data_IF_017966420714
#
_entry.id   IF_017966420714
#
_cell.length_a   1.000
_cell.length_b   1.000
_cell.length_c   1.000
_cell.angle_alpha   90.00
_cell.angle_beta   90.00
_cell.angle_gamma   90.00
#
_symmetry.space_group_name_H-M   'P 1'
#
loop_
_entity.id
_entity.type
_entity.pdbx_description
1 polymer ?
#
# COMPACT_ATOMS: atom_id res chain seq x y z
N UNK A 1 -9.28 -11.96 -0.37
CA UNK A 1 -9.55 -10.87 -1.01
C UNK A 1 -8.50 -10.68 -1.48
N UNK A 2 -8.17 -10.56 -3.53
CA UNK A 2 -7.39 -11.01 -3.81
C UNK A 2 -5.73 -9.99 -4.03
N UNK A 3 -6.28 -8.41 -3.64
CA UNK A 3 -5.15 -7.30 -3.42
C UNK A 3 -4.67 -7.55 -1.61
N UNK A 4 -5.08 -8.02 -0.83
CA UNK A 4 -4.58 -8.59 0.40
C UNK A 4 -3.79 -9.73 0.14
N UNK A 5 -4.17 -10.33 -0.60
CA UNK A 5 -3.11 -12.03 -0.48
C UNK A 5 -2.53 -11.09 -1.14
N UNK A 6 -2.19 -10.30 -2.51
CA UNK A 6 -0.52 -9.98 -3.13
C UNK A 6 -0.34 -8.87 -2.03
N UNK A 7 -0.35 -8.45 -1.23
CA UNK A 7 0.23 -7.65 -0.07
C UNK A 7 0.95 -8.19 0.81
N UNK A 8 0.16 -9.55 0.82
CA UNK A 8 0.76 -10.59 2.31
C UNK A 8 2.06 -11.53 1.87
N UNK A 9 1.70 -11.32 0.03
CA UNK A 9 2.51 -12.54 -0.57
C UNK A 9 3.72 -11.68 -0.75
N UNK A 10 4.16 -10.11 -1.01
CA UNK A 10 5.04 -9.46 -0.64
C UNK A 10 5.81 -9.55 0.60
N UNK A 11 5.30 -9.09 1.48
CA UNK A 11 5.88 -9.15 2.72
C UNK A 11 6.67 -10.71 3.07
N UNK A 12 5.79 -12.13 2.27
CA UNK A 12 6.39 -12.98 2.70
C UNK A 12 7.98 -13.46 1.80
N UNK A 13 7.55 -12.15 0.76
CA UNK A 13 8.95 -12.44 -0.44
C UNK A 13 10.01 -11.48 0.54
N UNK A 14 9.67 -11.01 1.54
CA UNK A 14 11.37 -10.01 2.42
C UNK A 14 10.80 -8.92 2.35
N UNK A 15 9.29 -8.04 1.80
CA UNK A 15 9.40 -6.65 1.41
C UNK A 15 8.86 -6.18 2.73
N UNK A 16 9.30 -5.21 3.63
CA UNK A 16 8.76 -4.65 4.44
C UNK A 16 7.11 -4.10 4.66
N UNK A 17 6.16 -4.98 4.36
CA UNK A 17 4.87 -4.46 4.04
C UNK A 17 4.38 -5.56 5.04
N UNK A 18 3.39 -4.98 5.79
CA UNK A 18 2.01 -5.43 6.19
C UNK A 18 0.86 -4.96 5.95
N UNK A 19 -0.30 -6.00 5.88
CA UNK A 19 -1.65 -5.52 5.23
C UNK A 19 -2.42 -6.07 6.28
N UNK A 20 -4.06 -5.13 6.48
CA UNK A 20 -4.84 -6.08 6.96
C UNK A 20 -6.25 -5.45 6.14
N UNK A 21 -6.67 -6.27 6.54
CA UNK A 21 -8.63 -5.55 6.08
C UNK A 21 -8.97 -4.56 7.14
N UNK A 22 -9.86 -3.61 6.19
CA UNK A 22 -9.79 -2.03 6.59
C UNK A 22 -11.21 -2.49 6.53
N UNK A 23 -12.20 -1.66 5.86
CA UNK A 23 -13.13 -1.82 5.64
C UNK A 23 -13.95 -2.66 4.10
N UNK A 24 -15.48 -2.35 4.05
CA UNK A 24 -15.31 -3.44 3.09
C UNK A 24 -14.52 -3.19 1.43
N UNK A 25 -14.05 -1.77 1.10
CA UNK A 25 -13.53 -1.52 -0.36
C UNK A 25 -12.37 -1.06 -0.02
N UNK A 26 -11.48 -1.19 1.37
CA UNK A 26 -10.50 -0.57 1.58
C UNK A 26 -9.43 -1.61 2.38
N UNK A 27 -8.18 -1.85 2.08
CA UNK A 27 -6.89 -2.39 2.85
C UNK A 27 -6.06 -1.30 3.53
N UNK A 28 -5.83 -1.87 4.34
CA UNK A 28 -4.76 -1.31 5.57
C UNK A 28 -3.15 -1.50 5.18
N UNK A 29 -2.05 -0.68 4.77
CA UNK A 29 -0.82 -1.66 4.70
C UNK A 29 0.26 -0.35 5.43
N UNK A 30 1.22 -1.09 6.13
CA UNK A 30 2.18 -0.83 6.69
C UNK A 30 3.48 -0.74 5.90
N UNK A 31 3.98 0.31 5.97
CA UNK A 31 5.46 0.19 5.47
C UNK A 31 6.45 0.68 5.94
N UNK A 32 7.45 1.18 6.14
CA UNK A 32 8.47 2.05 6.36
C UNK A 32 8.41 3.19 4.93
N UNK A 33 8.70 4.75 5.77
CA UNK A 33 8.82 5.34 4.85
C UNK A 33 7.32 6.01 3.91
N UNK A 34 6.53 5.56 4.65
CA UNK A 34 4.84 5.05 3.72
C UNK A 34 4.37 6.74 3.41
N UNK A 35 4.76 7.58 4.11
CA UNK A 35 4.50 8.91 3.76
C UNK A 35 5.48 9.60 2.18
N UNK A 36 6.27 8.46 1.93
CA UNK A 36 7.30 9.26 1.17
C UNK A 36 6.68 8.12 0.10
N UNK A 37 6.56 6.91 -0.02
CA UNK A 37 5.82 6.16 -1.18
C UNK A 37 4.36 6.75 -1.08
N UNK A 38 3.57 7.42 -0.42
CA UNK A 38 2.12 7.97 -0.74
C UNK A 38 2.62 9.21 -1.90
N UNK A 39 3.55 9.94 -1.82
CA UNK A 39 3.84 10.99 -2.32
C UNK A 39 4.46 10.62 -4.12
N UNK A 40 5.07 9.56 -3.70
CA UNK A 40 5.72 8.97 -5.09
C UNK A 40 4.53 8.35 -6.06
N UNK A 41 3.86 7.64 -5.29
CA UNK A 41 2.37 6.78 -5.99
C UNK A 41 1.83 8.56 -6.79
N UNK A 42 1.53 9.45 -6.07
CA UNK A 42 0.82 10.39 -6.56
C UNK A 42 1.53 11.41 -7.73
N UNK A 43 2.92 11.73 -7.29
CA UNK A 43 3.32 12.09 -8.33
C UNK A 43 3.96 11.79 -9.53
N UNK A 44 4.56 10.07 -9.27
CA UNK A 44 5.20 9.38 -10.41
C UNK A 44 4.10 8.49 -11.47
N UNK A 45 3.20 8.18 -10.73
CA UNK A 45 1.87 7.26 -11.18
C UNK A 45 0.48 7.74 -10.53
N UNK A 46 0.70 8.62 -10.24
CA UNK A 46 -1.17 9.68 -10.29
C UNK A 46 -1.46 8.53 -9.71
N UNK A 47 -1.08 8.05 -8.94
CA UNK A 47 -2.35 7.06 -7.89
C UNK A 47 -2.30 7.98 -6.64
N UNK A 48 -3.84 7.98 -6.14
CA UNK A 48 -3.84 8.48 -4.56
C UNK A 48 -4.37 7.33 -3.92
N UNK A 49 -3.72 7.11 -2.43
CA UNK A 49 -4.01 6.67 -1.68
C UNK A 49 -4.00 7.43 -0.16
N UNK A 50 -4.59 7.11 0.63
CA UNK A 50 -4.70 7.88 1.96
C UNK A 50 -4.13 7.38 2.87
N UNK A 51 -3.23 8.63 3.27
CA UNK A 51 -2.27 8.53 4.87
C UNK A 51 -2.67 8.46 5.97
N UNK A 52 -2.86 7.12 6.71
CA UNK A 52 -3.32 7.01 8.27
C UNK A 52 -1.87 7.63 9.40
N UNK A 53 -0.90 7.33 8.71
CA UNK A 53 -0.01 8.00 9.57
C UNK A 53 0.09 8.89 11.23
N UNK A 54 -1.05 9.68 11.04
CA UNK A 54 -1.65 10.63 12.24
C UNK A 54 -1.84 10.10 12.89
N UNK A 55 -2.71 8.74 12.56
CA UNK A 55 -3.58 8.20 13.67
C UNK A 55 -2.84 7.68 15.09
N UNK A 56 -3.08 7.10 16.22
CA UNK A 56 -2.54 6.60 17.20
C UNK A 56 -2.46 4.78 16.92
N UNK A 57 -1.07 4.65 16.92
CA UNK A 57 -1.49 3.15 16.55
C UNK A 57 -0.72 2.27 14.68
N UNK A 58 -1.36 3.97 14.23
CA UNK A 58 -1.36 3.65 12.55
C UNK A 58 -0.11 4.47 11.77
N UNK A 59 1.18 4.62 13.08
CA UNK A 59 2.44 4.62 12.11
C UNK A 59 2.89 3.95 11.18
N UNK A 60 2.87 5.06 9.72
CA UNK A 60 3.54 4.34 8.69
C UNK A 60 2.42 3.08 7.99
N UNK A 61 1.48 3.87 8.60
CA UNK A 61 0.12 3.63 7.41
C UNK A 61 -0.88 4.30 6.18
N UNK A 62 -0.96 2.91 4.93
CA UNK A 62 -1.55 3.51 3.95
C UNK A 62 -3.06 2.95 4.08
N UNK A 63 -4.24 3.64 3.48
CA UNK A 63 -5.18 2.78 3.04
C UNK A 63 -5.42 2.79 1.68
N UNK A 64 -5.04 1.40 0.90
CA UNK A 64 -5.54 1.60 -0.53
C UNK A 64 -6.68 1.07 -0.71
N UNK A 65 -7.51 2.06 -1.65
CA UNK A 65 -9.02 1.47 -2.07
C UNK A 65 -9.58 0.28 -2.74
N UNK A 66 -9.79 -0.84 -3.22
CA UNK A 66 -10.25 -1.70 -3.71
C UNK A 66 -10.78 -1.72 -5.16
N UNK A 67 -10.38 -1.23 -5.88
CA UNK A 67 -10.84 -0.94 -7.19
C UNK A 67 -11.52 -2.20 -8.27
N UNK A 68 -10.93 -2.04 -9.35
CA UNK A 68 -11.56 -2.91 -10.60
C UNK A 68 -9.75 -3.62 -10.46
N UNK A 69 -9.87 -5.05 -10.78
CA UNK A 69 -8.64 -6.00 -11.30
C UNK A 69 -7.26 -5.41 -11.80
N UNK A 70 -7.94 -4.86 -12.62
CA UNK A 70 -6.51 -3.98 -13.31
C UNK A 70 -6.27 -3.00 -12.80
N UNK A 71 -7.36 -1.94 -12.22
CA UNK A 71 -6.73 -0.69 -10.95
C UNK A 71 -6.02 -1.04 -9.92
N UNK A 72 -6.15 -2.60 -9.27
CA UNK A 72 -5.58 -3.09 -8.41
C UNK A 72 -4.15 -3.66 -8.75
N UNK A 73 -4.22 -4.11 -9.91
CA UNK A 73 -2.87 -4.73 -10.34
C UNK A 73 -2.18 -3.30 -10.81
N UNK A 74 -2.33 -2.18 -10.87
CA UNK A 74 -1.67 -1.13 -11.11
C UNK A 74 -0.79 -0.66 -9.59
N UNK A 75 -1.89 -0.48 -9.08
CA UNK A 75 -1.55 -0.36 -8.07
C UNK A 75 -0.67 -0.64 -7.18
N UNK A 76 -0.41 -2.50 -6.82
CA UNK A 76 0.18 -2.89 -6.44
C UNK A 76 1.70 -3.28 -7.03
N UNK A 77 1.48 -2.96 -8.41
CA UNK A 77 2.78 -3.25 -9.04
C UNK A 77 3.63 -1.58 -8.78
N UNK A 78 3.09 -0.79 -8.71
CA UNK A 78 3.95 0.34 -8.32
C UNK A 78 4.00 0.34 -6.84
N UNK A 79 3.41 0.28 -5.86
CA UNK A 79 3.38 -0.32 -4.64
C UNK A 79 5.16 -1.00 -4.23
N UNK A 80 5.13 -1.98 -4.77
CA UNK A 80 6.15 -3.09 -5.25
C UNK A 80 7.17 -2.27 -5.22
N UNK A 81 7.17 -1.52 -6.24
CA UNK A 81 8.34 -0.72 -7.22
C UNK A 81 8.96 0.22 -5.95
N UNK A 82 7.98 0.96 -5.68
CA UNK A 82 8.61 1.99 -5.08
C UNK A 82 8.60 1.55 -3.30
N UNK A 83 8.00 0.62 -2.25
CA UNK A 83 8.96 0.02 -1.28
C UNK A 83 10.42 -0.70 -1.67
N UNK A 84 10.59 -1.39 -2.58
CA UNK A 84 11.93 -1.59 -3.15
C UNK A 84 12.66 -0.62 -3.18
N UNK A 85 12.37 0.38 -3.84
CA UNK A 85 13.24 1.71 -4.04
C UNK A 85 13.69 2.79 -2.50
N UNK A 86 12.31 2.59 -2.03
CA UNK A 86 12.30 3.06 -0.51
C UNK A 86 13.13 2.33 0.76
N UNK A 87 14.18 1.16 0.12
CA UNK A 87 14.17 0.00 0.99
C UNK A 87 15.66 0.30 1.59
#
# INVERSE_FOLDING_TARGET
>A
DRELASLHAMGAAGLPVEAWPSAANFVLVRTPHATRVRERLRDEYSILVRDFSYAPGLADCLRITVGTPQENEEVLDAFAALVKEEM
#
